data_IF_547538510661
#
_entry.id   IF_547538510661
#
_cell.length_a   1.000
_cell.length_b   1.000
_cell.length_c   1.000
_cell.angle_alpha   90.00
_cell.angle_beta   90.00
_cell.angle_gamma   90.00
#
_symmetry.space_group_name_H-M   'P 1'
#
loop_
_entity.id
_entity.type
_entity.pdbx_description
1 polymer ?
#
# COMPACT_ATOMS: atom_id res chain seq x y z
N UNK A 1 -15.69 -11.32 -15.67
CA UNK A 1 -14.76 -11.59 -15.21
C UNK A 1 -14.80 -10.99 -13.65
N UNK A 2 -13.76 -12.06 -13.05
CA UNK A 2 -14.59 -11.44 -11.81
C UNK A 2 -13.00 -11.15 -11.00
N UNK A 3 -12.85 -10.17 -9.77
CA UNK A 3 -11.97 -9.42 -8.88
C UNK A 3 -10.90 -10.68 -8.50
N UNK A 4 -9.87 -10.93 -8.70
CA UNK A 4 -9.00 -12.01 -8.55
C UNK A 4 -7.88 -11.91 -7.36
N UNK A 5 -7.47 -10.27 -7.28
CA UNK A 5 -6.80 -9.81 -6.47
C UNK A 5 -6.53 -7.94 -6.69
N UNK A 6 -5.80 -7.36 -5.78
CA UNK A 6 -5.96 -6.10 -5.66
C UNK A 6 -4.79 -4.78 -4.64
N UNK A 7 -4.17 -3.84 -5.44
CA UNK A 7 -3.33 -3.07 -4.67
C UNK A 7 -3.89 -1.96 -4.91
N UNK A 8 -3.91 -1.47 -3.75
CA UNK A 8 -4.72 0.11 -3.54
C UNK A 8 -3.49 1.18 -2.86
N UNK A 9 -3.36 2.32 -3.05
CA UNK A 9 -2.41 3.31 -2.67
C UNK A 9 -3.33 4.48 -1.66
N UNK A 10 -2.98 4.57 -0.76
CA UNK A 10 -3.54 6.25 0.01
C UNK A 10 -5.16 5.45 0.54
N UNK A 11 -4.82 4.47 0.75
CA UNK A 11 -6.79 3.91 1.13
C UNK A 11 -6.91 4.30 2.85
N UNK A 12 -8.35 4.82 2.86
CA UNK A 12 -8.93 4.58 4.17
C UNK A 12 -10.33 4.29 4.34
N UNK A 13 -10.86 4.20 5.49
CA UNK A 13 -12.50 3.54 5.25
C UNK A 13 -13.04 5.07 6.31
N UNK A 14 -13.50 5.58 5.47
CA UNK A 14 -13.85 7.01 5.83
C UNK A 14 -14.89 7.66 7.18
N UNK A 15 -15.46 6.34 7.43
CA UNK A 15 -16.61 6.28 8.47
C UNK A 15 -16.59 6.45 9.87
N UNK A 16 -16.94 6.96 10.78
CA UNK A 16 -16.86 6.89 12.03
C UNK A 16 -16.79 5.46 12.73
N UNK A 17 -16.65 4.44 12.22
CA UNK A 17 -17.43 3.15 12.43
C UNK A 17 -15.64 2.35 11.99
N UNK A 18 -14.82 2.89 11.04
CA UNK A 18 -13.80 2.91 10.36
C UNK A 18 -12.67 2.01 10.97
N UNK A 19 -12.68 2.20 12.59
CA UNK A 19 -11.92 1.43 13.12
C UNK A 19 -12.23 0.03 13.56
N UNK A 20 -13.43 -0.53 13.37
CA UNK A 20 -14.09 -1.65 13.80
C UNK A 20 -14.97 -2.63 13.00
N UNK A 21 -15.24 -2.05 11.32
CA UNK A 21 -15.32 -2.83 10.83
C UNK A 21 -14.57 -3.59 10.21
N UNK A 22 -14.57 -4.94 9.79
CA UNK A 22 -14.10 -6.05 9.43
C UNK A 22 -14.58 -6.09 7.88
N UNK A 23 -13.57 -5.82 7.24
CA UNK A 23 -13.49 -5.86 5.49
C UNK A 23 -13.48 -7.17 5.17
N UNK A 24 -14.85 -8.15 4.66
CA UNK A 24 -14.77 -9.29 4.46
C UNK A 24 -14.62 -9.29 2.71
N UNK A 25 -12.74 -9.54 2.38
CA UNK A 25 -12.22 -9.85 1.37
C UNK A 25 -12.59 -11.30 0.35
N UNK A 26 -13.08 -12.53 1.26
CA UNK A 26 -13.33 -13.45 0.64
C UNK A 26 -12.17 -13.82 0.25
N UNK A 27 -10.94 -14.02 0.71
CA UNK A 27 -9.88 -14.59 0.71
C UNK A 27 -8.82 -13.74 -0.67
N UNK A 28 -9.73 -12.94 -1.50
CA UNK A 28 -8.86 -12.08 -2.36
C UNK A 28 -7.78 -11.94 -2.04
N UNK A 29 -6.80 -11.54 -2.14
CA UNK A 29 -5.25 -11.24 -2.23
C UNK A 29 -5.74 -9.73 -2.03
N UNK A 30 -5.11 -8.72 -0.88
CA UNK A 30 -5.16 -7.32 -0.94
C UNK A 30 -4.13 -6.93 -0.25
N UNK A 31 -3.28 -5.90 -1.36
CA UNK A 31 -1.66 -4.75 -0.79
C UNK A 31 -2.58 -3.57 -0.54
N UNK A 32 -1.98 -2.48 0.72
CA UNK A 32 -2.71 -1.24 0.78
C UNK A 32 -1.26 -0.85 0.42
N UNK A 33 -0.57 0.45 -0.07
CA UNK A 33 0.62 0.89 0.18
C UNK A 33 0.14 2.45 0.26
N UNK A 34 1.15 3.05 1.24
CA UNK A 34 1.26 4.21 2.04
C UNK A 34 1.88 5.30 1.71
N UNK A 35 2.75 6.51 1.42
CA UNK A 35 3.04 7.19 1.76
C UNK A 35 3.76 7.79 3.28
N UNK A 36 4.84 7.88 3.65
CA UNK A 36 5.22 7.91 4.97
C UNK A 36 4.65 9.74 5.40
N UNK A 37 5.29 10.56 4.66
CA UNK A 37 4.68 11.96 4.07
C UNK A 37 3.47 12.30 4.20
N UNK A 38 2.35 11.07 3.70
CA UNK A 38 1.14 11.64 3.63
C UNK A 38 0.36 12.22 4.23
N UNK A 39 0.04 13.49 4.25
CA UNK A 39 -0.84 14.24 5.17
C UNK A 39 -2.05 14.09 4.76
N UNK A 40 -3.06 13.94 3.36
CA UNK A 40 -4.45 14.15 3.19
C UNK A 40 -4.96 12.64 3.51
N UNK A 41 -4.26 11.26 3.41
CA UNK A 41 -4.46 10.21 4.07
C UNK A 41 -3.58 9.41 4.96
N UNK A 42 -3.15 9.74 6.29
CA UNK A 42 -2.31 9.53 6.89
C UNK A 42 -2.15 8.12 7.05
N UNK A 43 -0.86 7.42 6.88
CA UNK A 43 -0.75 6.19 6.84
C UNK A 43 -0.87 5.66 7.69
N UNK A 44 -1.35 6.17 9.00
CA UNK A 44 -1.91 4.82 9.96
C UNK A 44 -3.30 4.78 9.91
N UNK A 45 -4.51 6.15 9.12
CA UNK A 45 -5.23 5.28 8.12
C UNK A 45 -5.74 4.22 7.23
N UNK A 46 -4.39 4.06 6.55
CA UNK A 46 -4.21 2.61 5.40
C UNK A 46 -3.65 1.90 6.00
N UNK A 47 -2.84 1.68 7.43
CA UNK A 47 -2.86 0.65 8.42
C UNK A 47 -4.04 0.43 9.14
N UNK A 48 -4.72 1.20 9.37
CA UNK A 48 -6.25 0.18 9.94
C UNK A 48 -6.55 -0.20 9.56
N UNK A 49 -6.86 0.15 8.03
CA UNK A 49 -7.39 -0.08 7.06
C UNK A 49 -7.31 -1.57 7.16
N UNK A 50 -5.91 -2.05 6.82
CA UNK A 50 -4.68 -3.41 6.41
C UNK A 50 -5.70 -4.34 7.82
N UNK A 51 -5.58 -3.51 9.13
CA UNK A 51 -5.88 -4.14 9.98
C UNK A 51 -7.42 -4.83 10.25
N UNK A 52 -8.06 -4.27 9.51
CA UNK A 52 -9.12 -4.41 9.40
C UNK A 52 -9.83 -5.80 8.21
N UNK A 53 -8.64 -5.71 7.65
CA UNK A 53 -9.11 -6.77 6.35
C UNK A 53 -8.96 -8.23 6.94
N UNK A 54 -9.97 -9.12 6.88
CA UNK A 54 -10.28 -10.25 7.33
C UNK A 54 -9.57 -11.56 7.00
N UNK A 55 -9.12 -11.56 5.38
CA UNK A 55 -8.55 -12.88 5.00
C UNK A 55 -6.93 -12.75 4.55
N UNK A 56 -6.35 -13.30 4.98
CA UNK A 56 -4.89 -13.31 4.05
C UNK A 56 -5.13 -14.08 2.65
N UNK A 57 -4.26 -13.69 1.79
CA UNK A 57 -3.06 -13.03 2.08
C UNK A 57 -3.38 -11.37 2.06
N UNK A 58 -2.43 -10.85 2.79
CA UNK A 58 -2.76 -9.72 2.89
C UNK A 58 -1.12 -8.93 3.26
N UNK A 59 -0.95 -8.10 2.74
CA UNK A 59 0.24 -6.52 2.60
C UNK A 59 -0.04 -5.54 2.66
N UNK A 60 0.96 -5.03 3.96
CA UNK A 60 0.67 -3.43 3.98
C UNK A 60 2.30 -2.82 3.72
N UNK A 61 2.17 -2.33 2.97
CA UNK A 61 3.57 -1.53 2.41
C UNK A 61 3.99 0.02 2.47
N UNK A 62 4.53 0.41 3.36
CA UNK A 62 5.01 2.12 3.57
C UNK A 62 6.08 2.57 3.07
N UNK A 63 5.79 3.18 2.07
CA UNK A 63 6.73 4.16 1.26
C UNK A 63 7.70 5.60 2.55
N UNK A 64 8.49 5.32 2.66
CA UNK A 64 9.48 6.65 3.45
C UNK A 64 9.76 7.26 2.31
N UNK A 65 9.48 9.01 2.68
CA UNK A 65 10.27 9.99 2.28
C UNK A 65 8.89 10.25 0.93
N UNK A 66 7.94 9.76 0.62
CA UNK A 66 7.15 10.15 -0.32
C UNK A 66 5.79 10.71 0.66
N UNK A 67 5.30 11.53 -0.21
CA UNK A 67 3.64 12.18 0.06
C UNK A 67 2.60 11.45 -0.39
N UNK A 68 1.85 12.39 -0.10
CA UNK A 68 -0.37 11.61 -1.17
C UNK A 68 0.15 11.24 -2.16
N UNK A 69 0.55 12.01 -2.97
CA UNK A 69 1.03 12.55 -4.25
C UNK A 69 2.05 11.18 -4.83
N UNK A 70 2.55 10.78 -3.84
CA UNK A 70 3.70 9.70 -4.57
C UNK A 70 3.92 8.62 -5.25
N UNK A 71 2.52 8.31 -6.33
CA UNK A 71 1.85 7.70 -7.10
C UNK A 71 1.74 8.38 -8.35
N UNK A 72 2.00 9.91 -8.38
CA UNK A 72 0.96 10.59 -9.72
C UNK A 72 2.62 11.20 -10.15
N UNK A 73 2.80 11.84 -10.92
CA UNK A 73 4.05 12.65 -11.54
C UNK A 73 3.94 13.35 -11.07
N UNK A 74 2.82 14.64 -9.93
CA UNK A 74 3.65 15.73 -9.69
C UNK A 74 3.34 15.53 -8.26
N UNK A 75 4.16 16.46 -6.87
CA UNK A 75 3.84 16.42 -5.81
C UNK A 75 2.91 16.70 -5.22
N UNK A 76 2.49 17.94 -6.01
CA UNK A 76 1.55 18.53 -5.68
C UNK A 76 0.45 19.01 -7.15
N UNK A 77 -0.58 17.81 -7.43
CA UNK A 77 -1.01 19.23 -8.74
C UNK A 77 -1.76 20.11 -8.06
N UNK A 78 -2.39 21.11 -9.67
CA UNK A 78 -2.83 22.26 -8.92
C UNK A 78 -4.35 22.21 -8.54
N UNK A 79 -5.00 21.42 -9.18
CA UNK A 79 -6.35 21.70 -8.05
C UNK A 79 -6.72 20.16 -7.27
N UNK A 80 -6.05 19.93 -6.85
CA UNK A 80 -6.06 18.57 -5.60
C UNK A 80 -5.77 19.55 -4.41
N UNK A 81 -6.12 18.63 -3.29
CA UNK A 81 -5.73 19.19 -1.94
C UNK A 81 -4.63 19.16 -1.83
N UNK A 82 -4.14 20.27 -0.84
CA UNK A 82 -2.47 20.64 -0.53
C UNK A 82 -2.50 19.77 0.37
N UNK A 83 -1.29 19.22 -0.13
CA UNK A 83 0.10 18.55 0.65
C UNK A 83 0.93 19.03 1.50
N UNK A 84 1.08 18.94 2.65
CA UNK A 84 1.91 20.14 3.10
C UNK A 84 3.05 19.66 3.23
N UNK A 85 3.83 18.56 3.38
CA UNK A 85 5.00 17.52 3.42
C UNK A 85 5.69 17.47 1.86
N UNK A 86 6.61 18.07 1.56
CA UNK A 86 7.59 17.85 0.37
C UNK A 86 8.16 16.38 0.21
N UNK A 87 8.00 15.62 -0.72
CA UNK A 87 8.74 14.37 -1.12
C UNK A 87 9.99 14.58 -0.66
N UNK A 88 10.78 13.31 -0.34
CA UNK A 88 12.08 13.32 -0.01
C UNK A 88 12.55 12.90 -0.98
N UNK A 89 11.78 11.91 -2.09
CA UNK A 89 12.55 11.09 -3.06
C UNK A 89 12.05 11.80 -4.61
N UNK A 90 12.04 11.59 -5.68
CA UNK A 90 11.49 12.13 -7.02
C UNK A 90 10.21 11.62 -7.14
N UNK A 91 9.21 12.17 -7.74
CA UNK A 91 7.84 11.32 -8.28
C UNK A 91 8.42 10.13 -9.34
N UNK A 92 9.21 9.96 -10.06
CA UNK A 92 9.99 8.30 -11.05
C UNK A 92 10.37 7.49 -9.77
N UNK A 93 10.73 8.16 -8.89
CA UNK A 93 11.37 6.76 -7.97
C UNK A 93 10.21 6.13 -7.40
N UNK A 94 9.74 6.98 -6.53
CA UNK A 94 8.26 6.72 -5.57
C UNK A 94 6.97 5.88 -6.68
N UNK A 95 6.73 6.18 -7.58
CA UNK A 95 6.10 5.76 -8.76
C UNK A 95 6.82 4.07 -9.26
N UNK A 96 7.42 4.53 -9.53
CA UNK A 96 8.91 3.07 -10.02
C UNK A 96 8.44 2.02 -8.07
N UNK A 97 8.79 2.56 -7.60
CA UNK A 97 8.52 1.22 -6.20
C UNK A 97 7.14 0.95 -5.62
N UNK A 98 6.75 2.01 -5.89
CA UNK A 98 5.37 1.21 -6.27
C UNK A 98 4.52 0.25 -6.98
N UNK A 99 5.10 0.76 -8.46
CA UNK A 99 4.93 -0.41 -9.43
C UNK A 99 5.37 -1.41 -9.04
N UNK A 100 7.23 -1.34 -8.70
CA UNK A 100 7.57 -2.84 -8.50
C UNK A 100 7.35 -3.67 -7.15
N UNK A 101 6.35 -3.38 -6.05
CA UNK A 101 5.77 -3.58 -4.97
C UNK A 101 4.35 -4.17 -5.37
N UNK A 102 3.58 -3.25 -5.92
CA UNK A 102 2.59 -3.84 -6.75
C UNK A 102 2.42 -5.27 -7.74
N UNK A 103 3.66 -4.94 -8.47
CA UNK A 103 3.83 -6.03 -9.47
C UNK A 103 4.02 -7.65 -8.19
N UNK A 104 5.09 -7.52 -7.84
CA UNK A 104 5.43 -8.45 -6.94
C UNK A 104 4.64 -9.10 -6.25
N UNK A 105 3.57 -8.39 -5.66
CA UNK A 105 2.20 -8.54 -4.53
C UNK A 105 1.91 -9.55 -5.85
N UNK A 106 1.06 -8.77 -6.48
CA UNK A 106 0.17 -9.89 -7.93
C UNK A 106 0.45 -10.74 -8.27
N UNK A 107 2.01 -10.75 -8.86
CA UNK A 107 2.86 -11.81 -9.44
C UNK A 107 2.77 -12.98 -8.23
N UNK A 108 3.43 -12.60 -6.86
CA UNK A 108 3.07 -13.98 -6.00
C UNK A 108 1.64 -14.33 -5.77
N UNK A 109 0.65 -13.68 -5.38
CA UNK A 109 -0.94 -14.39 -4.80
C UNK A 109 -1.84 -14.18 -6.16
N UNK A 110 -1.63 -13.31 -7.08
CA UNK A 110 -2.77 -13.79 -8.59
C UNK A 110 -1.75 -14.16 -9.42
N UNK A 111 -0.97 -14.84 -9.98
CA UNK A 111 -0.42 -15.18 -10.86
C UNK A 111 0.28 -16.34 -10.49
N UNK A 112 0.51 -16.35 -9.19
CA UNK A 112 0.81 -17.75 -7.90
C UNK A 112 2.37 -18.24 -8.63
N UNK A 113 3.27 -16.88 -8.85
CA UNK A 113 4.63 -17.54 -9.17
C UNK A 113 5.47 -17.43 -8.14
N UNK A 114 6.35 -18.79 -7.90
CA UNK A 114 6.78 -19.46 -6.32
C UNK A 114 7.63 -18.37 -6.30
N UNK A 115 8.74 -17.72 -7.40
CA UNK A 115 9.52 -17.09 -7.10
C UNK A 115 9.42 -15.73 -6.33
N UNK A 116 7.95 -14.84 -6.98
CA UNK A 116 7.43 -13.64 -6.47
C UNK A 116 6.86 -14.23 -4.81
N UNK A 117 6.57 -15.23 -4.54
CA UNK A 117 6.10 -15.63 -3.36
C UNK A 117 7.37 -15.96 -2.21
N UNK A 118 8.71 -16.32 -2.66
CA UNK A 118 9.67 -16.38 -2.17
C UNK A 118 10.65 -15.09 -1.82
N UNK A 119 10.26 -14.52 -2.76
CA UNK A 119 10.51 -13.19 -2.45
C UNK A 119 10.12 -12.04 -1.28
N UNK A 120 8.89 -12.22 -1.61
CA UNK A 120 7.60 -11.53 -0.76
C UNK A 120 7.67 -12.24 0.98
N UNK A 121 7.93 -13.29 1.44
CA UNK A 121 8.06 -14.29 2.39
C UNK A 121 9.40 -13.51 3.16
N UNK A 122 10.62 -12.97 2.19
CA UNK A 122 11.82 -12.26 3.14
C UNK A 122 11.39 -11.24 3.56
N UNK A 123 10.14 -10.38 3.40
CA UNK A 123 9.94 -9.43 3.90
C UNK A 123 8.89 -9.26 4.79
N UNK A 124 8.37 -10.46 5.31
CA UNK A 124 7.78 -10.62 6.28
C UNK A 124 8.22 -9.63 7.79
N UNK A 125 7.47 -8.40 7.90
CA UNK A 125 7.90 -7.63 9.00
C UNK A 125 8.81 -7.15 8.99
N UNK A 126 9.28 -6.75 7.89
CA UNK A 126 10.61 -5.29 6.96
C UNK A 126 10.80 -4.60 7.07
N UNK A 127 11.46 -3.82 7.82
CA UNK A 127 11.72 -2.22 7.63
C UNK A 127 13.61 -1.65 7.50
N UNK A 128 12.99 -1.24 6.91
CA UNK A 128 14.57 -0.16 6.42
C UNK A 128 14.26 1.20 5.65
N UNK A 129 15.73 2.04 5.44
CA UNK A 129 15.91 3.24 5.06
C UNK A 129 14.59 3.79 3.95
N UNK A 130 13.83 2.82 3.52
CA UNK A 130 13.44 3.08 2.02
C UNK A 130 11.70 2.97 2.51
N UNK A 131 11.62 1.80 3.17
CA UNK A 131 10.55 1.34 3.23
C UNK A 131 9.86 0.16 4.75
N UNK A 132 9.15 0.34 5.36
CA UNK A 132 8.28 -1.00 6.00
C UNK A 132 7.38 -1.95 5.09
N UNK A 133 7.14 -2.90 5.53
CA UNK A 133 6.50 -4.42 4.95
C UNK A 133 5.83 -4.95 6.23
N UNK A 134 4.45 -4.80 6.22
CA UNK A 134 3.90 -6.52 7.09
C UNK A 134 3.21 -7.13 6.13
N UNK A 135 3.34 -8.31 6.17
CA UNK A 135 2.64 -9.15 5.09
C UNK A 135 2.25 -10.33 5.89
N UNK A 136 0.79 -10.77 5.76
CA UNK A 136 0.54 -12.05 5.93
C UNK A 136 0.07 -13.35 4.89
N UNK A 137 0.83 -13.64 4.78
CA UNK A 137 0.89 -14.72 3.85
C UNK A 137 -0.02 -16.38 3.72
#
# INVERSE_FOLDING_TARGET
PELVGGVFYGTNLLTKEAGSLTIQNSGIPIALIAGELDTIVLPEFTQRTYDNIADSPKAFIQIKGINHYGITDVSQPKDGPEEENKPQLKQTESVKMIAEWSALFLQAYVLKQQASLDCLSQYQNFSNEQMSVICEG
#
